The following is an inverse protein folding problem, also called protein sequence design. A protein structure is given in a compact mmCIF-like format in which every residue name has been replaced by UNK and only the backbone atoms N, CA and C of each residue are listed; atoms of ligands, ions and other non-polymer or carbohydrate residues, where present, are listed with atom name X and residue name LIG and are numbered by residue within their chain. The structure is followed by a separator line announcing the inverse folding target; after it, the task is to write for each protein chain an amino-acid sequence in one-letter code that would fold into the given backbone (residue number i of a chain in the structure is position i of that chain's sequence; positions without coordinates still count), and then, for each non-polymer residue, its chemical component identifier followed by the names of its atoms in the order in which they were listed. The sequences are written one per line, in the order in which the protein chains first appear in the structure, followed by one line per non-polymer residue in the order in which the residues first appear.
data_IF_740475132039
#
_entry.id   IF_740475132039
#
_cell.length_a   1.000
_cell.length_b   1.000
_cell.length_c   1.000
_cell.angle_alpha   90.00
_cell.angle_beta   90.00
_cell.angle_gamma   90.00
#
_symmetry.space_group_name_H-M   'P 1'
#
loop_
_entity.id
_entity.type
_entity.pdbx_description
1 polymer ?
#
# COMPACT_ATOMS: atom_id res chain seq x y z
N UNK A 1 4.12 3.92 -28.84
CA UNK A 1 3.45 5.06 -29.46
C UNK A 1 3.69 6.31 -28.77
N UNK A 2 4.14 7.53 -29.21
CA UNK A 2 4.51 8.84 -28.73
C UNK A 2 2.84 9.35 -28.08
N UNK A 3 2.74 9.35 -26.64
CA UNK A 3 1.63 9.69 -26.30
C UNK A 3 1.54 11.19 -26.27
N UNK A 4 0.00 11.58 -27.14
CA UNK A 4 0.19 13.04 -27.04
C UNK A 4 0.07 13.68 -25.68
N UNK A 5 0.97 14.90 -25.73
CA UNK A 5 1.30 15.08 -24.19
C UNK A 5 0.20 16.36 -24.30
N UNK A 6 -0.97 15.88 -24.03
CA UNK A 6 -2.17 16.69 -23.98
C UNK A 6 -2.21 17.39 -22.64
N UNK A 7 -2.57 18.86 -22.33
CA UNK A 7 -2.39 19.48 -20.85
C UNK A 7 -3.83 18.75 -20.14
N UNK A 8 -3.59 18.18 -18.92
CA UNK A 8 -4.28 17.76 -17.91
C UNK A 8 -5.21 19.02 -17.30
N UNK A 9 -6.29 18.91 -16.74
CA UNK A 9 -6.29 19.79 -15.31
C UNK A 9 -7.00 18.21 -14.89
N UNK A 10 -7.18 18.68 -13.14
CA UNK A 10 -8.28 17.79 -12.48
C UNK A 10 -7.69 19.04 -11.09
N UNK A 11 -9.19 18.82 -9.76
CA UNK A 11 -8.70 19.14 -8.65
C UNK A 11 -8.03 18.24 -7.91
N UNK A 12 -6.91 18.60 -7.04
CA UNK A 12 -5.99 18.37 -6.47
C UNK A 12 -6.05 17.94 -5.30
N UNK A 13 -7.23 18.65 -4.19
CA UNK A 13 -7.75 18.42 -3.38
C UNK A 13 -8.92 17.46 -3.04
N UNK A 14 -9.43 16.79 -1.83
CA UNK A 14 -10.12 15.79 -1.83
C UNK A 14 -11.60 16.54 -2.21
N UNK A 15 -12.64 15.81 -2.40
CA UNK A 15 -14.33 16.09 -2.53
C UNK A 15 -14.62 16.51 -1.41
N UNK A 16 -15.20 17.53 -0.88
CA UNK A 16 -15.98 17.97 -0.23
C UNK A 16 -16.32 19.51 0.01
N UNK A 17 -16.73 20.25 1.03
CA UNK A 17 -16.56 21.01 1.26
C UNK A 17 -15.32 22.00 2.63
N UNK A 18 -14.25 22.59 1.91
CA UNK A 18 -12.73 22.92 2.54
C UNK A 18 -13.08 24.54 2.29
N UNK A 19 -12.18 24.94 3.18
CA UNK A 19 -11.61 26.23 2.91
C UNK A 19 -11.42 26.81 1.93
N UNK A 20 -10.45 25.94 1.49
CA UNK A 20 -9.28 25.98 -0.06
C UNK A 20 -9.76 24.45 -0.58
N UNK A 21 -9.38 24.89 -1.88
CA UNK A 21 -9.49 23.69 -3.21
C UNK A 21 -8.74 23.91 -4.13
N UNK A 22 -7.73 22.72 -4.54
CA UNK A 22 -6.82 23.29 -6.04
C UNK A 22 -7.07 22.29 -6.93
N UNK A 23 -7.18 23.80 -7.39
CA UNK A 23 -7.43 23.26 -9.58
C UNK A 23 -5.74 23.16 -10.14
N UNK A 24 -5.33 21.60 -10.70
CA UNK A 24 -3.97 21.88 -10.69
C UNK A 24 -4.07 21.36 -12.54
N UNK A 25 -3.24 22.14 -13.75
CA UNK A 25 -2.36 21.69 -15.13
C UNK A 25 -1.65 21.45 -14.73
N UNK A 26 -1.16 20.48 -15.82
CA UNK A 26 0.07 19.90 -16.04
C UNK A 26 0.48 19.86 -17.79
N UNK A 27 0.90 20.07 -18.40
CA UNK A 27 1.48 20.32 -20.13
C UNK A 27 2.54 20.74 -20.36
N UNK A 28 3.15 20.85 -21.59
CA UNK A 28 4.05 21.56 -22.33
C UNK A 28 3.69 22.82 -21.77
N UNK A 29 5.00 23.56 -22.05
CA UNK A 29 5.23 24.96 -21.41
C UNK A 29 4.40 25.55 -22.48
N UNK A 30 4.01 26.12 -23.90
CA UNK A 30 3.54 27.32 -24.68
C UNK A 30 2.00 26.73 -24.20
N UNK A 31 1.07 25.35 -23.70
CA UNK A 31 0.20 25.48 -23.59
C UNK A 31 -0.01 25.86 -22.19
N UNK A 32 0.07 25.80 -21.15
CA UNK A 32 0.17 26.11 -19.68
C UNK A 32 0.48 27.50 -19.97
N UNK A 33 1.65 28.34 -20.32
CA UNK A 33 1.38 29.73 -20.88
C UNK A 33 0.24 30.55 -21.80
N UNK A 34 -0.73 29.31 -22.54
CA UNK A 34 -1.38 29.97 -23.62
C UNK A 34 -2.90 30.06 -22.22
N UNK A 35 -2.99 28.99 -21.33
CA UNK A 35 -4.11 28.86 -20.51
C UNK A 35 -3.99 29.78 -19.65
N UNK A 36 -2.97 30.51 -18.82
CA UNK A 36 -2.80 30.83 -17.75
C UNK A 36 -2.99 32.54 -18.35
N UNK A 37 -2.23 32.89 -19.35
CA UNK A 37 -2.68 33.94 -20.21
C UNK A 37 -4.07 34.27 -20.16
N UNK A 38 -5.34 33.19 -20.90
CA UNK A 38 -6.42 33.45 -20.77
C UNK A 38 -7.37 33.38 -19.88
N UNK A 39 -6.74 32.93 -18.87
CA UNK A 39 -7.83 32.80 -17.55
C UNK A 39 -7.66 33.96 -16.61
N UNK A 40 -6.63 34.76 -17.03
CA UNK A 40 -6.31 36.43 -15.81
C UNK A 40 -5.97 37.50 -16.84
N UNK A 41 -5.93 37.43 -17.74
CA UNK A 41 -5.77 38.46 -19.67
C UNK A 41 -4.51 39.54 -19.14
N UNK A 42 -3.47 38.63 -18.51
CA UNK A 42 -2.17 39.40 -18.18
C UNK A 42 -0.48 38.86 -18.28
N UNK A 43 0.50 39.25 -18.07
CA UNK A 43 1.47 38.44 -18.22
C UNK A 43 1.80 37.41 -17.37
N UNK A 44 2.20 36.63 -17.57
CA UNK A 44 3.04 35.62 -16.92
C UNK A 44 3.38 35.50 -15.48
N UNK A 45 3.13 34.45 -14.40
CA UNK A 45 3.58 34.87 -13.49
C UNK A 45 4.69 34.52 -13.06
N UNK A 46 5.30 35.09 -12.55
CA UNK A 46 6.86 34.34 -11.52
C UNK A 46 6.72 33.47 -10.97
N UNK A 47 7.48 32.54 -11.37
CA UNK A 47 7.87 30.85 -11.27
C UNK A 47 8.12 31.27 -9.13
N UNK A 48 7.32 29.97 -8.89
CA UNK A 48 6.29 29.53 -7.62
C UNK A 48 6.55 30.72 -6.60
N UNK A 49 5.91 31.75 -6.99
CA UNK A 49 5.49 32.89 -6.37
C UNK A 49 3.99 32.89 -6.50
N UNK A 50 3.46 32.69 -5.40
CA UNK A 50 1.79 32.92 -4.97
C UNK A 50 1.53 34.39 -5.69
N UNK A 51 0.51 34.13 -6.15
CA UNK A 51 0.10 35.71 -6.47
C UNK A 51 -2.04 35.89 -7.22
N UNK A 52 -2.04 36.49 -6.10
CA UNK A 52 -3.65 36.66 -6.40
C UNK A 52 -4.29 37.74 -7.67
N UNK A 53 -5.05 36.92 -8.42
CA UNK A 53 -5.71 37.08 -8.93
C UNK A 53 -7.33 37.02 -9.33
N UNK A 54 -8.09 37.28 -10.19
CA UNK A 54 -9.68 36.97 -10.48
C UNK A 54 -9.68 35.75 -11.38
N UNK A 55 -10.39 35.01 -11.91
CA UNK A 55 -10.71 34.14 -12.15
C UNK A 55 -12.07 34.88 -12.79
N UNK A 56 -12.22 35.11 -14.20
CA UNK A 56 -13.48 35.19 -14.88
C UNK A 56 -14.20 34.38 -16.00
N UNK A 57 -15.68 34.22 -15.86
CA UNK A 57 -16.60 33.18 -16.99
C UNK A 57 -16.15 34.38 -18.16
N UNK A 58 -16.60 33.38 -19.48
CA UNK A 58 -17.07 34.23 -20.80
C UNK A 58 -17.52 35.04 -20.81
N UNK A 59 -18.64 35.49 -20.01
CA UNK A 59 -19.37 36.51 -20.19
C UNK A 59 -18.50 38.12 -19.10
N UNK A 60 -17.27 37.27 -18.36
CA UNK A 60 -17.03 38.65 -17.72
C UNK A 60 -17.47 38.58 -15.97
N UNK A 61 -18.07 37.59 -15.65
CA UNK A 61 -18.52 37.63 -14.34
C UNK A 61 -17.77 36.93 -13.62
N UNK A 62 -17.53 37.55 -12.03
CA UNK A 62 -16.29 37.02 -11.32
C UNK A 62 -16.77 35.47 -10.80
N UNK A 63 -16.01 34.65 -11.03
CA UNK A 63 -16.18 33.33 -10.53
C UNK A 63 -15.53 33.43 -9.12
N UNK A 64 -14.15 33.35 -9.18
CA UNK A 64 -13.71 33.47 -7.57
C UNK A 64 -12.36 34.34 -7.22
N UNK A 65 -11.40 34.76 -6.70
CA UNK A 65 -10.03 35.71 -6.17
C UNK A 65 -9.53 34.56 -5.35
N UNK A 66 -8.29 33.89 -6.45
CA UNK A 66 -8.02 32.66 -6.27
C UNK A 66 -6.57 33.14 -6.43
N UNK A 67 -5.41 32.09 -5.80
CA UNK A 67 -3.78 32.31 -5.41
C UNK A 67 -3.84 31.52 -6.48
N UNK A 68 -2.81 31.76 -7.56
CA UNK A 68 -2.03 31.06 -8.70
C UNK A 68 -0.26 30.94 -8.29
N UNK A 69 -0.47 29.65 -8.21
CA UNK A 69 1.07 29.17 -8.57
C UNK A 69 1.54 28.75 -9.54
N UNK A 70 3.24 28.95 -10.26
CA UNK A 70 3.65 28.52 -11.35
C UNK A 70 4.76 27.48 -11.17
N UNK A 71 4.83 26.59 -11.81
CA UNK A 71 5.86 25.41 -11.37
C UNK A 71 6.32 25.38 -13.22
N UNK A 72 7.70 25.46 -13.36
CA UNK A 72 8.07 25.16 -14.79
C UNK A 72 9.25 23.87 -14.57
N UNK A 73 8.82 23.50 -15.82
CA UNK A 73 9.93 21.95 -15.92
C UNK A 73 11.18 22.00 -15.76
N UNK A 74 12.13 21.43 -15.15
CA UNK A 74 11.82 19.99 -14.38
C UNK A 74 10.97 20.00 -12.94
N UNK A 75 11.59 21.47 -12.63
CA UNK A 75 11.70 21.80 -11.20
C UNK A 75 9.91 21.53 -10.69
N UNK A 76 8.67 21.07 -11.34
CA UNK A 76 7.35 20.48 -10.83
C UNK A 76 7.01 19.22 -10.45
N UNK A 77 5.81 19.18 -9.76
CA UNK A 77 4.98 17.39 -9.34
C UNK A 77 5.36 16.00 -10.18
N UNK A 78 4.67 16.62 -11.94
CA UNK A 78 4.86 16.18 -12.81
C UNK A 78 6.37 15.93 -13.59
N UNK A 79 6.90 17.01 -13.58
CA UNK A 79 8.28 17.12 -14.08
C UNK A 79 8.23 17.94 -15.60
N UNK A 80 6.71 18.08 -16.17
CA UNK A 80 6.51 19.15 -16.99
C UNK A 80 6.13 20.68 -16.70
N UNK A 81 5.51 21.61 -17.35
CA UNK A 81 5.01 22.63 -16.55
C UNK A 81 3.57 22.54 -15.54
N UNK A 82 3.64 23.11 -14.81
CA UNK A 82 2.17 23.09 -14.20
C UNK A 82 1.63 24.45 -13.37
N UNK A 83 0.65 24.71 -13.63
CA UNK A 83 0.03 25.29 -12.87
C UNK A 83 -1.09 25.09 -11.92
N UNK A 84 -0.67 25.71 -10.38
CA UNK A 84 -1.80 25.37 -9.06
C UNK A 84 -2.57 26.65 -8.98
N UNK A 85 -3.96 26.16 -9.39
CA UNK A 85 -5.17 27.54 -8.64
C UNK A 85 -5.98 27.19 -7.36
N UNK A 86 -5.54 27.84 -6.77
CA UNK A 86 -5.76 27.63 -4.74
C UNK A 86 -7.01 28.43 -5.02
N UNK A 87 -8.19 27.94 -4.86
CA UNK A 87 -9.53 28.75 -5.03
C UNK A 87 -10.38 28.59 -3.55
N UNK A 88 -11.59 28.93 -3.22
CA UNK A 88 -12.09 28.31 -2.06
C UNK A 88 -12.92 26.88 -2.27
N UNK A 89 -12.79 25.99 -1.46
CA UNK A 89 -12.88 24.25 -1.52
C UNK A 89 -14.69 24.46 -2.22
N UNK A 90 -15.35 25.32 -2.35
CA UNK A 90 -17.02 24.72 -2.63
C UNK A 90 -16.62 24.10 -4.06
N UNK A 91 -17.64 22.65 -3.84
CA UNK A 91 -17.74 22.03 -5.27
C UNK A 91 -17.87 22.89 -6.45
N UNK A 92 -19.24 23.93 -6.77
CA UNK A 92 -19.67 24.26 -7.19
C UNK A 92 -18.96 25.14 -7.84
N UNK A 93 -18.05 25.78 -6.73
CA UNK A 93 -16.65 26.82 -7.15
C UNK A 93 -15.75 26.34 -8.25
N UNK A 94 -15.42 25.07 -7.71
CA UNK A 94 -14.46 24.31 -8.23
C UNK A 94 -14.51 23.89 -9.75
N UNK A 95 -15.91 23.15 -9.93
CA UNK A 95 -16.26 23.01 -10.60
C UNK A 95 -16.57 24.22 -12.20
N UNK A 96 -17.05 25.30 -11.77
CA UNK A 96 -16.77 26.61 -12.36
C UNK A 96 -15.25 26.86 -13.34
N UNK A 97 -14.21 27.03 -11.82
CA UNK A 97 -12.80 27.10 -12.24
C UNK A 97 -12.71 25.68 -13.41
N UNK A 98 -12.49 24.82 -13.22
CA UNK A 98 -12.60 23.27 -14.06
C UNK A 98 -13.01 23.65 -15.71
N UNK A 99 -14.18 24.12 -15.22
CA UNK A 99 -14.75 24.38 -17.01
C UNK A 99 -14.14 25.54 -17.49
N UNK A 100 -14.25 26.39 -16.83
CA UNK A 100 -13.12 27.51 -17.37
C UNK A 100 -12.00 26.98 -17.41
N UNK A 101 -11.22 26.73 -17.28
CA UNK A 101 -10.12 26.03 -17.76
C UNK A 101 -10.29 25.35 -19.17
N UNK A 102 -11.31 23.91 -18.91
CA UNK A 102 -11.29 23.45 -20.04
C UNK A 102 -11.63 24.55 -21.89
N UNK A 103 -12.62 25.31 -21.30
CA UNK A 103 -13.26 26.15 -22.32
C UNK A 103 -12.13 27.03 -22.78
N UNK A 104 -10.91 27.62 -21.77
CA UNK A 104 -9.90 28.72 -22.23
C UNK A 104 -8.83 27.15 -23.21
N UNK A 105 -8.44 26.56 -22.30
CA UNK A 105 -7.97 25.48 -22.81
C UNK A 105 -8.06 24.61 -24.25
N UNK A 106 -8.93 24.76 -24.68
CA UNK A 106 -10.09 23.72 -25.59
C UNK A 106 -8.63 24.03 -27.16
N UNK A 107 -8.31 24.87 -27.84
CA UNK A 107 -7.46 25.16 -28.68
C UNK A 107 -6.01 24.04 -28.25
N UNK A 108 -5.64 24.22 -26.83
CA UNK A 108 -4.57 23.15 -26.68
C UNK A 108 -4.80 21.66 -26.47
N UNK A 109 -5.97 21.04 -26.31
CA UNK A 109 -6.79 20.32 -26.40
C UNK A 109 -6.86 19.78 -25.21
N UNK A 110 -6.87 20.55 -23.77
CA UNK A 110 -7.02 20.51 -22.44
C UNK A 110 -7.96 19.87 -22.39
N UNK A 111 -7.83 18.78 -21.74
CA UNK A 111 -8.44 17.65 -20.98
C UNK A 111 -8.58 17.09 -19.39
N UNK A 112 -9.85 16.84 -19.33
CA UNK A 112 -9.77 16.09 -17.15
C UNK A 112 -8.23 14.81 -17.14
N UNK A 113 -7.79 14.77 -16.60
CA UNK A 113 -7.24 14.36 -16.05
C UNK A 113 -7.76 12.69 -15.28
N UNK A 114 -7.14 11.59 -16.23
CA UNK A 114 -7.20 9.94 -15.27
C UNK A 114 -7.19 10.22 -14.08
N UNK A 115 -7.56 9.17 -13.10
CA UNK A 115 -7.01 8.57 -12.04
C UNK A 115 -5.31 8.29 -12.01
N UNK A 116 -4.71 9.21 -10.72
CA UNK A 116 -3.53 8.69 -10.94
C UNK A 116 -2.43 9.05 -12.21
N UNK A 117 -2.96 9.90 -13.48
CA UNK A 117 -2.38 10.51 -14.51
C UNK A 117 -0.88 11.77 -14.24
N UNK A 118 -1.12 12.30 -13.09
CA UNK A 118 -0.21 13.52 -12.61
C UNK A 118 0.95 12.41 -11.94
N UNK A 119 0.66 11.83 -11.52
CA UNK A 119 1.66 10.78 -10.77
C UNK A 119 2.14 9.84 -11.72
N UNK A 120 1.60 8.88 -12.83
CA UNK A 120 1.87 8.38 -13.54
C UNK A 120 2.60 8.83 -14.83
N UNK A 121 2.52 10.47 -15.46
CA UNK A 121 3.34 11.61 -15.73
C UNK A 121 4.66 11.52 -14.79
N UNK A 122 4.89 11.97 -13.55
CA UNK A 122 6.10 12.23 -12.86
C UNK A 122 6.71 11.03 -13.05
N UNK A 123 6.49 9.59 -12.87
CA UNK A 123 7.04 7.86 -13.20
C UNK A 123 7.40 8.55 -14.52
N UNK A 124 7.26 8.59 -15.40
CA UNK A 124 7.34 8.69 -16.90
C UNK A 124 8.15 9.75 -17.48
N UNK A 125 8.32 10.88 -16.44
CA UNK A 125 9.35 12.11 -16.15
C UNK A 125 10.76 11.47 -15.36
N UNK A 126 11.01 10.39 -15.35
CA UNK A 126 11.72 10.14 -14.27
C UNK A 126 11.90 10.81 -12.84
N UNK A 127 10.80 11.84 -12.26
CA UNK A 127 10.67 12.24 -11.23
C UNK A 127 10.73 11.76 -10.23
N UNK A 128 10.18 10.48 -10.14
CA UNK A 128 9.61 9.31 -9.31
C UNK A 128 10.01 8.59 -9.52
N UNK A 129 10.56 6.61 -9.25
CA UNK A 129 10.16 5.51 -9.39
C UNK A 129 8.89 5.00 -8.95
N UNK A 130 8.43 3.90 -9.46
CA UNK A 130 7.20 3.13 -9.56
C UNK A 130 6.84 2.82 -8.14
N UNK A 131 8.19 2.68 -7.53
CA UNK A 131 7.91 2.53 -5.50
C UNK A 131 7.72 3.84 -5.01
N UNK A 132 8.07 4.81 -4.62
CA UNK A 132 7.40 6.13 -4.55
C UNK A 132 6.16 6.79 -4.99
N UNK A 133 5.84 6.25 -6.51
CA UNK A 133 4.41 6.53 -7.14
C UNK A 133 3.52 5.56 -5.89
N UNK A 134 3.85 4.35 -5.54
CA UNK A 134 2.93 3.73 -4.69
C UNK A 134 2.91 4.15 -3.14
N UNK A 135 4.20 4.97 -3.01
CA UNK A 135 3.89 5.59 -1.32
C UNK A 135 3.36 6.22 -1.43
N UNK A 136 2.80 7.36 -2.56
CA UNK A 136 2.26 8.90 -2.08
C UNK A 136 0.55 8.29 -2.03
N UNK A 137 0.38 7.07 -2.38
CA UNK A 137 -0.83 6.50 -2.88
C UNK A 137 -1.35 6.11 -0.57
N UNK A 138 0.02 5.45 -0.41
CA UNK A 138 -0.17 4.71 1.04
C UNK A 138 0.03 5.44 1.94
N UNK A 139 0.61 7.01 1.79
CA UNK A 139 0.85 7.99 2.86
C UNK A 139 -0.29 8.62 2.91
N UNK A 140 -1.25 8.70 1.77
CA UNK A 140 -2.44 9.44 1.44
C UNK A 140 -3.82 8.39 2.63
N UNK A 141 -4.05 7.31 2.51
CA UNK A 141 -4.36 5.91 2.84
C UNK A 141 -4.20 5.96 4.27
N UNK A 142 -2.93 6.58 5.07
CA UNK A 142 -2.38 6.14 6.33
C UNK A 142 -3.46 6.35 7.20
N UNK A 143 -3.96 5.54 7.97
CA UNK A 143 -4.34 5.54 8.91
C UNK A 143 -3.87 5.65 10.74
N UNK A 144 -2.41 5.12 10.30
CA UNK A 144 -1.83 5.34 11.34
C UNK A 144 -0.30 6.15 11.46
N UNK A 145 -0.10 6.64 12.60
CA UNK A 145 1.27 7.61 12.19
C UNK A 145 2.37 6.45 11.84
N UNK A 146 2.31 5.38 11.99
CA UNK A 146 3.60 4.26 12.23
C UNK A 146 3.35 4.27 10.34
N UNK A 147 2.47 4.10 9.94
CA UNK A 147 2.03 3.62 8.20
C UNK A 147 2.49 5.40 7.62
N UNK A 148 2.04 6.11 8.37
CA UNK A 148 2.64 7.53 7.66
C UNK A 148 3.94 7.89 7.35
N UNK A 149 4.18 7.18 8.33
CA UNK A 149 5.75 7.32 8.64
C UNK A 149 6.44 6.69 7.40
N UNK A 150 6.21 5.42 7.45
CA UNK A 150 7.17 4.26 6.45
C UNK A 150 6.74 4.49 5.09
N UNK A 151 5.15 5.03 4.79
CA UNK A 151 5.12 5.50 3.22
C UNK A 151 5.79 6.35 3.25
N UNK A 152 6.23 7.80 4.05
CA UNK A 152 7.03 9.06 3.80
C UNK A 152 8.27 8.50 3.47
N UNK A 153 9.03 7.33 4.34
CA UNK A 153 10.05 6.89 3.93
C UNK A 153 10.86 6.38 2.67
N UNK A 154 9.27 5.20 2.21
CA UNK A 154 9.31 4.91 1.12
C UNK A 154 9.45 5.83 -0.12
N UNK A 155 8.37 7.28 0.09
CA UNK A 155 8.39 7.99 -0.98
C UNK A 155 9.48 9.03 -0.97
N UNK A 156 9.89 9.20 -0.42
CA UNK A 156 11.35 9.95 -0.28
C UNK A 156 13.05 8.81 -0.54
N UNK A 157 12.55 7.94 -1.10
CA UNK A 157 13.35 6.52 -2.32
C UNK A 157 13.95 5.56 -0.74
N UNK A 158 13.68 5.55 0.47
CA UNK A 158 14.58 4.47 0.96
C UNK A 158 14.40 2.65 0.38
N UNK A 159 13.08 2.58 0.42
CA UNK A 159 13.02 1.10 -0.57
C UNK A 159 13.78 1.38 -1.98
N UNK A 160 13.75 2.11 -2.71
CA UNK A 160 14.11 2.52 -3.84
C UNK A 160 16.05 2.29 -4.13
N UNK A 161 16.21 2.68 -3.01
CA UNK A 161 17.68 3.07 -2.61
C UNK A 161 18.44 1.65 -2.25
N UNK A 162 17.62 0.74 -1.40
CA UNK A 162 17.62 -0.82 -1.28
C UNK A 162 17.60 -1.44 -1.86
N UNK A 163 16.64 -1.38 -2.99
CA UNK A 163 16.65 -2.82 -4.11
C UNK A 163 17.67 -2.04 -5.22
N UNK A 164 17.65 -1.04 -5.59
CA UNK A 164 18.97 -0.17 -6.37
C UNK A 164 20.06 -1.36 -6.14
N UNK A 165 20.63 -0.66 -4.90
CA UNK A 165 22.14 -1.69 -4.32
C UNK A 165 22.28 -2.52 -4.67
N UNK A 166 21.23 -3.87 -4.44
CA UNK A 166 20.81 -4.94 -4.64
C UNK A 166 21.34 -5.49 -6.09
N UNK A 167 20.49 -4.26 -6.78
CA UNK A 167 20.38 -4.80 -8.61
C UNK A 167 21.81 -4.42 -9.02
N UNK A 168 22.64 -3.48 -8.06
CA UNK A 168 23.69 -2.86 -8.41
C UNK A 168 24.90 -4.22 -7.74
N UNK A 169 24.68 -4.96 -6.91
CA UNK A 169 25.51 -5.44 -6.50
C UNK A 169 25.49 -6.77 -7.65
N UNK A 170 24.15 -7.30 -8.17
CA UNK A 170 24.14 -8.58 -9.39
C UNK A 170 24.52 -7.97 -10.92
N UNK A 171 24.41 -6.77 -10.94
CA UNK A 171 24.99 -6.45 -12.10
C UNK A 171 26.61 -6.41 -12.30
N UNK A 172 27.51 -5.99 -11.09
CA UNK A 172 28.64 -5.86 -10.90
C UNK A 172 29.04 -7.82 -10.85
N UNK A 173 28.31 -8.60 -10.48
CA UNK A 173 28.98 -10.24 -10.25
C UNK A 173 28.25 -10.52 -12.18
N UNK A 174 27.18 -10.43 -12.18
CA UNK A 174 27.01 -10.66 -14.34
C UNK A 174 28.37 -10.58 -14.56
N UNK A 175 28.41 -9.21 -14.71
CA UNK A 175 30.03 -8.23 -15.60
C UNK A 175 30.92 -8.94 -15.40
N UNK A 176 31.39 -9.91 -14.09
CA UNK A 176 32.56 -10.56 -13.78
C UNK A 176 32.27 -11.93 -14.50
N UNK A 177 30.70 -12.84 -14.39
CA UNK A 177 31.48 -13.51 -14.70
C UNK A 177 31.23 -13.11 -16.64
N UNK A 178 30.47 -12.27 -17.21
CA UNK A 178 30.81 -12.50 -18.46
C UNK A 178 31.85 -12.03 -19.14
N UNK A 179 32.87 -11.22 -18.07
CA UNK A 179 34.27 -10.85 -18.71
C UNK A 179 35.54 -12.25 -18.40
N UNK A 180 34.54 -13.35 -17.62
CA UNK A 180 35.13 -14.82 -17.98
C UNK A 180 34.83 -15.50 -19.41
N UNK A 181 33.85 -15.50 -18.85
CA UNK A 181 33.27 -16.04 -20.54
C UNK A 181 34.10 -15.35 -21.93
N UNK A 182 33.91 -14.01 -21.77
CA UNK A 182 34.94 -13.58 -22.81
C UNK A 182 36.35 -13.77 -23.12
N UNK A 183 37.15 -14.68 -22.04
CA UNK A 183 38.37 -14.25 -22.35
C UNK A 183 39.07 -15.51 -21.14
N UNK A 184 38.73 -16.57 -21.53
CA UNK A 184 38.73 -18.31 -21.32
C UNK A 184 39.95 -18.62 -20.61
N UNK A 185 41.12 -18.28 -21.76
CA UNK A 185 42.52 -18.51 -21.55
C UNK A 185 43.17 -17.63 -19.84
N UNK A 186 42.80 -16.49 -19.20
CA UNK A 186 42.73 -16.22 -18.29
C UNK A 186 41.95 -16.88 -16.92
N UNK A 187 41.68 -17.93 -17.20
CA UNK A 187 39.99 -18.35 -16.66
C UNK A 187 40.56 -19.58 -14.86
N UNK A 188 42.20 -19.90 -15.06
CA UNK A 188 42.69 -20.66 -13.78
C UNK A 188 42.01 -20.20 -12.69
N UNK A 189 42.94 -18.45 -12.09
CA UNK A 189 43.44 -17.96 -11.01
C UNK A 189 42.09 -17.22 -10.85
N UNK A 190 40.98 -16.95 -11.28
CA UNK A 190 39.89 -16.45 -11.29
C UNK A 190 38.85 -16.59 -10.56
N UNK A 191 37.81 -17.67 -11.15
CA UNK A 191 36.87 -18.61 -10.41
C UNK A 191 37.34 -19.37 -9.01
N UNK A 192 38.53 -19.84 -8.99
CA UNK A 192 39.14 -20.03 -7.67
C UNK A 192 39.26 -19.00 -6.13
N UNK A 193 38.84 -17.63 -6.98
CA UNK A 193 38.83 -16.36 -6.06
C UNK A 193 37.70 -16.80 -4.94
N UNK A 194 37.31 -17.43 -3.96
CA UNK A 194 36.33 -16.87 -2.93
C UNK A 194 35.62 -15.55 -2.86
N UNK A 195 36.15 -14.90 -3.64
CA UNK A 195 35.31 -13.54 -3.39
C UNK A 195 33.51 -13.43 -4.16
N UNK A 196 33.35 -14.10 -5.26
CA UNK A 196 32.59 -14.17 -6.18
C UNK A 196 31.43 -15.16 -5.20
N UNK A 197 32.09 -16.59 -5.26
CA UNK A 197 30.88 -17.04 -4.23
C UNK A 197 30.34 -16.56 -2.99
N UNK A 198 31.62 -16.14 -1.93
CA UNK A 198 31.11 -15.16 -0.97
C UNK A 198 30.28 -13.99 -1.04
N UNK A 199 30.68 -13.32 -2.49
CA UNK A 199 29.52 -11.93 -2.37
C UNK A 199 28.30 -11.97 -2.95
N UNK A 200 28.40 -13.32 -3.61
CA UNK A 200 26.65 -14.04 -4.20
C UNK A 200 25.64 -14.45 -2.99
N UNK A 201 26.69 -15.17 -2.13
CA UNK A 201 26.45 -15.60 -1.01
C UNK A 201 25.83 -14.75 0.17
N UNK A 202 26.38 -13.16 0.09
CA UNK A 202 25.85 -11.98 0.84
C UNK A 202 25.12 -11.52 0.58
N UNK A 203 24.87 -11.55 -0.92
CA UNK A 203 24.05 -10.61 -2.11
C UNK A 203 22.40 -11.51 -1.20
N UNK A 204 22.57 -12.71 -1.18
CA UNK A 204 21.42 -13.81 -0.75
C UNK A 204 20.83 -13.28 0.72
N UNK A 205 21.71 -13.32 1.68
CA UNK A 205 21.52 -12.71 2.94
C UNK A 205 21.10 -11.36 2.87
N UNK A 206 21.56 -10.18 1.91
CA UNK A 206 20.69 -8.73 1.75
C UNK A 206 19.21 -9.11 1.17
N UNK A 207 19.23 -9.90 0.04
CA UNK A 207 17.65 -9.99 -0.30
C UNK A 207 16.90 -10.11 1.10
N UNK A 208 17.38 -11.42 1.65
CA UNK A 208 16.43 -11.56 2.21
C UNK A 208 16.32 -11.14 3.20
N UNK A 209 17.01 -10.07 4.07
CA UNK A 209 17.07 -9.13 5.30
C UNK A 209 15.82 -7.42 4.82
N UNK A 210 16.30 -7.52 3.37
CA UNK A 210 15.08 -6.65 2.42
C UNK A 210 13.71 -7.39 2.45
N UNK A 211 13.90 -8.69 2.21
CA UNK A 211 12.09 -9.07 2.14
C UNK A 211 11.78 -9.32 3.82
N UNK A 212 12.17 -9.65 4.51
CA UNK A 212 12.12 -9.56 5.79
C UNK A 212 11.49 -7.96 6.48
N UNK A 213 12.14 -7.16 6.09
CA UNK A 213 11.54 -5.77 6.14
C UNK A 213 10.39 -5.24 5.05
N UNK A 214 10.33 -5.54 3.84
CA UNK A 214 9.29 -5.73 3.63
C UNK A 214 8.32 -6.26 3.70
N UNK A 215 8.36 -7.85 4.20
CA UNK A 215 7.07 -8.30 4.84
C UNK A 215 6.21 -7.48 6.15
N UNK A 216 6.94 -6.40 6.74
CA UNK A 216 6.59 -6.00 8.30
C UNK A 216 5.89 -4.75 7.53
N UNK A 217 6.81 -3.91 6.75
CA UNK A 217 6.18 -3.07 5.39
C UNK A 217 4.39 -3.15 5.07
N UNK A 218 4.50 -4.11 4.49
CA UNK A 218 3.21 -4.65 3.57
C UNK A 218 2.05 -5.19 5.24
N UNK A 219 2.60 -5.28 6.36
CA UNK A 219 1.85 -5.60 7.29
C UNK A 219 0.95 -4.27 8.06
N UNK A 220 1.82 -3.23 7.62
CA UNK A 220 1.71 -1.99 7.92
C UNK A 220 0.80 -1.38 7.14
N UNK A 221 0.81 -1.67 5.96
CA UNK A 221 -0.07 -1.63 4.74
C UNK A 221 -1.57 -1.88 4.71
N UNK A 222 -1.05 -3.01 4.55
CA UNK A 222 -2.66 -3.72 4.42
C UNK A 222 -3.37 -3.95 5.61
N UNK A 223 -2.78 -4.20 6.77
CA UNK A 223 -3.24 -4.36 8.28
C UNK A 223 -3.48 -5.71 8.52
N UNK A 224 -3.20 -6.15 9.70
CA UNK A 224 -3.91 -7.35 10.13
C UNK A 224 -5.07 -7.70 10.24
N UNK A 225 -5.69 -8.92 9.51
CA UNK A 225 -6.89 -9.03 9.48
C UNK A 225 -7.42 -9.98 10.25
N UNK A 226 -8.38 -9.72 11.46
CA UNK A 226 -8.59 -10.36 12.52
C UNK A 226 -9.81 -10.99 12.17
N UNK A 227 -10.04 -12.31 12.03
CA UNK A 227 -11.79 -12.68 12.26
C UNK A 227 -12.27 -12.74 13.46
N UNK A 228 -13.49 -11.92 14.45
CA UNK A 228 -13.87 -12.67 15.44
C UNK A 228 -14.85 -13.69 15.48
N UNK A 229 -14.69 -15.08 16.00
CA UNK A 229 -15.57 -16.43 15.69
C UNK A 229 -16.16 -17.00 17.24
N UNK A 230 -17.18 -16.92 17.06
CA UNK A 230 -17.91 -17.75 18.36
C UNK A 230 -19.00 -17.50 18.11
N UNK A 231 -20.14 -18.40 19.24
CA UNK A 231 -21.81 -18.02 19.32
C UNK A 231 -22.46 -16.90 19.31
N UNK A 232 -23.53 -16.51 19.48
CA UNK A 232 -24.04 -15.33 19.63
C UNK A 232 -23.89 -15.33 21.26
N UNK A 233 -23.93 -13.75 21.81
CA UNK A 233 -23.63 -13.83 23.32
C UNK A 233 -22.37 -13.74 23.89
N UNK A 234 -21.17 -14.49 23.06
CA UNK A 234 -19.95 -14.76 24.01
C UNK A 234 -19.20 -13.58 24.12
N UNK A 235 -19.87 -12.66 23.41
CA UNK A 235 -18.97 -10.97 23.89
C UNK A 235 -18.22 -10.66 22.27
N UNK A 236 -18.40 -11.18 21.44
CA UNK A 236 -17.76 -10.29 20.14
C UNK A 236 -18.00 -8.98 20.39
N UNK A 237 -19.27 -8.50 20.26
CA UNK A 237 -19.20 -7.11 19.90
C UNK A 237 -18.40 -6.15 21.57
N UNK A 238 -18.76 -6.87 23.04
CA UNK A 238 -17.87 -6.35 23.23
C UNK A 238 -16.10 -6.33 23.44
N UNK A 239 -15.62 -7.39 23.05
CA UNK A 239 -14.15 -7.56 22.78
C UNK A 239 -13.60 -6.66 21.66
N UNK A 240 -14.90 -6.56 20.65
CA UNK A 240 -14.32 -5.52 19.08
C UNK A 240 -14.38 -4.03 19.68
N UNK A 241 -15.27 -4.02 20.49
CA UNK A 241 -15.19 -2.04 21.21
C UNK A 241 -14.19 -2.39 22.48
N UNK A 242 -13.43 -3.19 23.18
CA UNK A 242 -12.66 -3.04 24.23
C UNK A 242 -11.29 -3.34 23.48
N UNK A 243 -11.75 -3.87 22.28
CA UNK A 243 -9.69 -3.52 21.26
C UNK A 243 -10.26 -2.52 20.64
N UNK A 244 -11.10 -1.57 19.98
CA UNK A 244 -11.22 -0.15 19.77
C UNK A 244 -10.69 0.53 20.90
N UNK A 245 -11.21 0.40 21.88
CA UNK A 245 -10.17 1.12 22.89
C UNK A 245 -11.08 2.83 22.39
N UNK A 246 -9.54 3.65 23.08
CA UNK A 246 -9.63 5.48 22.79
C UNK A 246 -9.21 5.53 20.86
N UNK A 247 -8.90 4.35 20.61
CA UNK A 247 -8.08 4.22 18.99
C UNK A 247 -8.53 3.95 18.30
N UNK A 248 -10.01 4.30 18.00
CA UNK A 248 -10.95 4.07 16.56
C UNK A 248 -9.84 5.08 15.05
N UNK A 249 -9.53 4.53 14.58
CA UNK A 249 -8.95 5.12 13.49
C UNK A 249 -9.70 5.73 12.63
N UNK A 250 -10.76 5.19 12.13
CA UNK A 250 -11.92 5.40 10.95
C UNK A 250 -13.01 4.29 11.13
N UNK A 251 -14.70 4.78 11.23
CA UNK A 251 -15.67 4.12 11.15
C UNK A 251 -15.84 4.72 9.71
N UNK A 252 -15.74 3.40 8.67
CA UNK A 252 -15.95 3.46 7.49
C UNK A 252 -17.58 2.96 7.61
N UNK A 253 -18.31 4.30 7.36
CA UNK A 253 -19.83 3.84 6.97
C UNK A 253 -19.77 4.03 5.19
N UNK A 254 -19.35 2.59 4.52
CA UNK A 254 -19.89 3.24 3.77
C UNK A 254 -21.33 3.14 3.31
N UNK A 255 -22.08 4.53 3.40
CA UNK A 255 -23.46 4.80 3.00
C UNK A 255 -24.29 4.42 1.77
N UNK A 256 -24.35 3.43 1.75
CA UNK A 256 -25.27 2.61 0.98
C UNK A 256 -25.64 1.05 0.99
N UNK A 257 -25.16 0.48 1.46
CA UNK A 257 -25.51 -1.53 1.88
C UNK A 257 -26.18 -1.39 3.07
N UNK A 258 -27.73 -1.53 3.18
CA UNK A 258 -28.78 -1.51 4.29
C UNK A 258 -28.13 -3.39 4.37
N UNK A 259 -27.32 -3.74 5.66
CA UNK A 259 -26.84 -5.26 6.30
C UNK A 259 -26.10 -5.67 5.68
N UNK A 260 -25.10 -5.22 5.05
CA UNK A 260 -23.67 -5.66 5.01
C UNK A 260 -22.47 -5.62 5.68
N UNK A 261 -21.69 -6.15 5.76
CA UNK A 261 -20.29 -6.41 6.86
C UNK A 261 -20.00 -5.04 7.52
N UNK A 262 -19.95 -5.37 8.99
CA UNK A 262 -19.48 -4.20 10.01
C UNK A 262 -18.15 -4.37 10.36
N UNK A 263 -17.05 -4.25 9.01
CA UNK A 263 -15.53 -3.98 8.80
C UNK A 263 -15.42 -2.92 10.05
N UNK A 264 -14.30 -3.18 10.66
CA UNK A 264 -13.76 -2.00 11.83
C UNK A 264 -12.02 -1.94 11.69
N UNK A 265 -11.91 -0.91 11.64
CA UNK A 265 -10.12 -0.48 11.25
C UNK A 265 -10.41 -0.17 12.61
N UNK A 266 -9.03 -0.68 13.29
CA UNK A 266 -8.32 0.01 14.35
C UNK A 266 -7.04 -0.13 14.28
N UNK A 267 -6.05 1.11 15.54
CA UNK A 267 -4.96 0.88 15.37
C UNK A 267 -4.74 -0.10 17.12
N UNK A 268 -3.84 -0.76 16.59
CA UNK A 268 -3.11 -1.02 18.19
C UNK A 268 -1.76 -1.01 18.05
N UNK A 269 -1.40 0.10 19.14
CA UNK A 269 -0.17 0.68 18.89
C UNK A 269 0.40 0.65 17.70
N UNK A 270 -0.35 1.53 17.08
CA UNK A 270 0.28 1.63 15.48
C UNK A 270 0.21 0.72 14.44
N UNK A 271 -0.61 -0.33 14.66
CA UNK A 271 -0.47 -1.67 13.82
C UNK A 271 -1.86 -1.70 13.45
N UNK A 272 -2.24 -1.53 12.06
CA UNK A 272 -3.89 -1.18 11.80
C UNK A 272 -4.27 -2.52 11.47
N UNK A 273 -5.36 -2.88 12.37
CA UNK A 273 -5.83 -3.79 12.63
C UNK A 273 -7.01 -4.13 11.70
N UNK A 274 -8.02 -5.07 10.97
CA UNK A 274 -8.92 -4.86 10.09
C UNK A 274 -9.80 -5.91 10.92
N UNK A 275 -10.92 -5.88 11.72
CA UNK A 275 -11.68 -6.45 12.83
C UNK A 275 -12.96 -6.71 12.24
N UNK A 276 -12.84 -8.09 11.60
CA UNK A 276 -14.43 -9.17 11.12
C UNK A 276 -15.56 -9.33 12.05
N UNK A 277 -16.65 -8.74 11.86
CA UNK A 277 -17.15 -10.00 13.13
C UNK A 277 -18.16 -11.01 11.71
N UNK A 278 -18.11 -12.31 12.76
CA UNK A 278 -19.02 -13.09 11.85
C UNK A 278 -20.05 -13.22 12.33
N UNK A 279 -21.23 -13.00 11.74
CA UNK A 279 -22.71 -13.14 12.25
C UNK A 279 -22.53 -15.15 12.96
N UNK A 280 -22.74 -14.95 13.86
CA UNK A 280 -22.46 -16.27 14.98
C UNK A 280 -23.03 -17.35 13.95
N UNK A 281 -22.06 -18.55 13.60
CA UNK A 281 -21.70 -19.81 12.87
C UNK A 281 -23.01 -20.69 13.68
N UNK A 282 -23.84 -20.88 12.49
CA UNK A 282 -25.04 -22.41 13.03
C UNK A 282 -25.10 -23.03 11.75
N UNK A 283 -25.37 -24.77 11.81
CA UNK A 283 -26.31 -25.04 10.53
C UNK A 283 -27.65 -24.74 10.80
N UNK A 284 -28.24 -24.61 9.80
CA UNK A 284 -29.28 -24.42 9.02
C UNK A 284 -29.90 -24.03 7.80
N UNK A 285 -30.85 -24.58 7.87
CA UNK A 285 -31.73 -24.94 7.08
C UNK A 285 -32.39 -23.42 6.03
N UNK A 286 -32.22 -22.24 6.67
CA UNK A 286 -32.69 -21.08 6.01
C UNK A 286 -31.65 -20.73 5.27
N UNK A 287 -32.00 -20.45 3.82
CA UNK A 287 -30.99 -19.21 2.70
C UNK A 287 -30.32 -18.46 3.24
N UNK A 288 -30.91 -17.57 3.61
CA UNK A 288 -30.42 -16.07 4.39
C UNK A 288 -29.32 -16.55 5.33
N UNK A 289 -29.21 -17.62 6.58
CA UNK A 289 -28.43 -17.85 6.98
C UNK A 289 -27.05 -18.91 6.61
N UNK A 290 -27.42 -19.75 5.53
CA UNK A 290 -26.33 -20.26 5.15
C UNK A 290 -25.76 -19.49 4.17
N UNK A 291 -25.95 -18.00 3.72
CA UNK A 291 -25.23 -16.70 3.07
C UNK A 291 -24.53 -16.18 4.09
N UNK A 292 -25.04 -16.49 5.56
CA UNK A 292 -24.64 -15.79 6.89
C UNK A 292 -22.82 -16.91 7.09
N UNK A 293 -23.05 -18.13 6.97
CA UNK A 293 -22.39 -19.18 7.05
C UNK A 293 -21.13 -18.93 5.98
N UNK A 294 -21.35 -19.03 4.57
CA UNK A 294 -20.47 -18.94 3.41
C UNK A 294 -19.75 -17.91 3.63
N UNK A 295 -20.35 -16.88 3.83
CA UNK A 295 -19.72 -15.35 3.83
C UNK A 295 -18.90 -15.47 5.34
N UNK A 296 -18.95 -16.21 6.36
CA UNK A 296 -17.85 -16.19 7.75
C UNK A 296 -16.48 -17.10 6.76
N UNK A 297 -16.93 -18.56 6.52
CA UNK A 297 -15.96 -19.40 5.60
C UNK A 297 -15.41 -18.36 5.07
N UNK A 298 -15.45 -17.37 3.81
CA UNK A 298 -14.70 -16.59 3.06
C UNK A 298 -13.79 -15.78 3.88
N UNK A 299 -14.77 -14.96 4.83
CA UNK A 299 -13.58 -14.00 6.14
C UNK A 299 -12.50 -14.72 7.27
N UNK A 300 -12.64 -16.00 7.15
CA UNK A 300 -12.00 -17.09 7.75
C UNK A 300 -10.97 -17.59 6.68
N UNK A 301 -10.89 -18.10 5.76
CA UNK A 301 -10.23 -17.80 4.70
C UNK A 301 -9.12 -16.75 4.40
N UNK A 302 -9.37 -15.99 4.85
CA UNK A 302 -8.84 -14.60 4.31
C UNK A 302 -8.12 -13.51 5.42
N UNK A 303 -8.47 -14.54 6.62
CA UNK A 303 -7.96 -13.66 7.74
C UNK A 303 -6.71 -14.34 8.14
N UNK A 304 -5.64 -13.35 8.77
CA UNK A 304 -4.48 -13.81 9.50
C UNK A 304 -4.72 -14.30 10.64
N UNK A 305 -5.37 -13.71 11.39
CA UNK A 305 -5.93 -14.50 12.82
C UNK A 305 -7.53 -14.73 13.12
N UNK A 306 -7.72 -15.58 13.49
CA UNK A 306 -8.68 -16.45 14.12
C UNK A 306 -8.76 -16.35 15.92
N UNK A 307 -9.61 -15.27 16.27
CA UNK A 307 -10.21 -15.45 17.81
C UNK A 307 -11.19 -16.20 17.67
N UNK A 308 -11.10 -16.90 18.56
CA UNK A 308 -12.37 -18.01 18.76
C UNK A 308 -12.57 -17.87 20.28
N UNK A 309 -13.81 -17.50 20.45
CA UNK A 309 -14.50 -16.75 21.46
C UNK A 309 -15.36 -17.64 22.20
N UNK A 310 -15.15 -17.95 23.39
CA UNK A 310 -16.32 -18.81 24.26
C UNK A 310 -16.39 -17.87 25.19
N UNK A 311 -17.29 -18.37 26.35
CA UNK A 311 -17.80 -17.90 27.85
C UNK A 311 -16.92 -18.75 28.79
N UNK A 312 -16.57 -17.95 29.61
CA UNK A 312 -16.04 -18.42 31.20
C UNK A 312 -16.80 -19.39 31.90
N UNK A 313 -17.71 -19.63 31.60
CA UNK A 313 -19.33 -20.44 32.56
C UNK A 313 -19.15 -21.40 31.53
N UNK A 314 -18.62 -21.92 30.33
CA UNK A 314 -18.74 -22.89 29.66
C UNK A 314 -17.49 -23.03 28.85
N UNK A 315 -16.50 -23.37 29.30
CA UNK A 315 -14.85 -22.98 27.99
C UNK A 315 -15.52 -24.66 27.60
N UNK A 316 -16.03 -25.19 28.06
CA UNK A 316 -16.04 -26.77 27.15
C UNK A 316 -17.02 -26.81 25.25
N UNK A 317 -17.39 -25.54 25.41
CA UNK A 317 -17.91 -24.94 24.12
C UNK A 317 -17.01 -25.37 23.25
N UNK A 318 -15.34 -24.51 23.31
CA UNK A 318 -15.44 -24.59 22.10
C UNK A 318 -14.82 -25.79 21.34
N UNK A 319 -14.74 -27.15 22.06
CA UNK A 319 -14.82 -28.49 21.30
C UNK A 319 -15.79 -28.62 20.62
N UNK A 320 -17.15 -28.21 21.02
CA UNK A 320 -18.27 -28.41 20.70
C UNK A 320 -18.55 -26.96 19.32
N UNK A 321 -17.84 -26.55 19.15
CA UNK A 321 -17.99 -25.46 18.30
C UNK A 321 -18.28 -26.22 16.58
N UNK A 322 -18.79 -26.69 15.89
CA UNK A 322 -19.42 -27.16 14.41
C UNK A 322 -18.90 -26.45 13.56
N UNK A 323 -18.90 -25.08 13.87
CA UNK A 323 -19.03 -24.48 12.65
C UNK A 323 -17.23 -23.79 12.34
N UNK A 324 -16.34 -23.42 13.80
CA UNK A 324 -15.27 -23.59 13.57
C UNK A 324 -14.67 -25.00 13.16
N UNK A 325 -15.35 -26.35 13.47
CA UNK A 325 -14.62 -27.63 12.90
C UNK A 325 -14.91 -27.70 11.44
N UNK A 326 -15.72 -26.84 10.68
CA UNK A 326 -16.10 -26.79 9.51
C UNK A 326 -15.09 -25.63 8.85
N UNK A 327 -15.14 -24.76 9.18
CA UNK A 327 -14.04 -23.65 8.73
C UNK A 327 -12.55 -24.15 9.07
N UNK A 328 -12.36 -24.92 9.84
CA UNK A 328 -10.91 -25.34 10.14
C UNK A 328 -10.21 -26.10 9.01
N UNK A 329 -11.26 -26.82 8.13
CA UNK A 329 -11.43 -27.77 6.70
C UNK A 329 -10.68 -26.71 6.16
N UNK A 330 -11.03 -25.23 5.79
CA UNK A 330 -10.99 -24.78 4.66
C UNK A 330 -9.80 -23.92 5.43
N UNK A 331 -8.75 -23.54 6.09
CA UNK A 331 -8.16 -22.85 6.39
C UNK A 331 -6.77 -22.90 5.78
N UNK A 332 -6.03 -21.99 5.01
CA UNK A 332 -5.12 -21.23 4.66
C UNK A 332 -3.89 -22.10 5.65
N UNK A 333 -2.86 -22.48 4.71
CA UNK A 333 -1.68 -22.66 5.79
C UNK A 333 -0.90 -21.47 5.99
N UNK A 334 -1.00 -21.29 7.44
CA UNK A 334 -0.61 -19.79 7.96
C UNK A 334 -1.25 -18.77 8.58
N UNK A 335 -2.69 -19.22 8.49
CA UNK A 335 -3.14 -18.85 9.97
C UNK A 335 -3.16 -19.13 11.22
N UNK A 336 -3.50 -17.72 12.17
CA UNK A 336 -3.15 -18.24 13.42
C UNK A 336 -4.67 -18.41 14.22
N UNK A 337 -4.66 -19.39 15.05
CA UNK A 337 -6.02 -19.53 16.03
C UNK A 337 -5.93 -18.89 17.12
N UNK A 338 -6.62 -18.13 17.98
CA UNK A 338 -6.25 -17.79 19.14
C UNK A 338 -7.32 -18.10 19.99
N UNK A 339 -7.36 -19.23 21.07
CA UNK A 339 -8.47 -19.39 22.05
C UNK A 339 -9.08 -17.98 23.22
N UNK A 340 -10.05 -17.07 22.89
CA UNK A 340 -10.73 -16.07 23.77
C UNK A 340 -11.62 -17.12 24.48
N UNK A 341 -11.15 -16.93 25.84
CA UNK A 341 -12.20 -17.59 26.94
C UNK A 341 -12.71 -16.02 27.47
N UNK A 342 -13.68 -15.52 27.41
CA UNK A 342 -13.87 -14.03 27.70
C UNK A 342 -15.16 -14.32 28.50
N UNK A 343 -15.63 -13.15 29.56
CA UNK A 343 -16.57 -12.65 30.87
C UNK A 343 -15.70 -13.55 32.38
N UNK A 344 -14.37 -13.10 32.20
CA UNK A 344 -13.81 -14.13 33.33
C UNK A 344 -13.99 -12.84 34.53
N UNK A 345 -14.55 -12.32 34.75
CA UNK A 345 -15.28 -11.43 35.68
C UNK A 345 -16.41 -12.11 36.35
N UNK A 346 -17.13 -13.09 35.30
CA UNK A 346 -18.25 -13.78 36.11
C UNK A 346 -17.52 -15.09 36.50
N UNK A 347 -17.05 -15.57 36.05
CA UNK A 347 -16.20 -17.11 36.51
C UNK A 347 -14.83 -17.03 36.11
N UNK A 348 -14.30 -17.69 36.79
CA UNK A 348 -12.72 -17.91 36.29
C UNK A 348 -12.11 -19.16 36.13
N UNK A 349 -12.23 -19.13 34.88
CA UNK A 349 -11.52 -20.34 34.19
C UNK A 349 -9.83 -20.96 34.48
N UNK A 350 -9.89 -21.98 35.08
CA UNK A 350 -8.08 -22.61 34.85
C UNK A 350 -7.74 -22.55 33.56
N UNK A 351 -6.31 -21.94 34.16
CA UNK A 351 -6.27 -21.24 32.95
C UNK A 351 -5.31 -22.34 31.94
N UNK A 352 -5.73 -22.29 30.39
CA UNK A 352 -5.71 -23.67 29.46
C UNK A 352 -5.06 -23.21 28.10
N UNK A 353 -3.91 -23.80 28.59
CA UNK A 353 -3.03 -23.85 26.79
C UNK A 353 -2.25 -22.82 26.08
N UNK A 354 -1.09 -23.06 25.34
CA UNK A 354 0.10 -22.24 25.01
C UNK A 354 -0.87 -20.76 23.73
N UNK A 355 -1.89 -20.78 23.55
CA UNK A 355 -2.53 -20.02 22.88
C UNK A 355 -3.90 -19.60 23.31
N UNK A 356 -3.94 -19.69 24.23
CA UNK A 356 -5.12 -19.13 24.95
C UNK A 356 -5.57 -18.02 26.09
N UNK A 357 -6.51 -17.09 25.47
CA UNK A 357 -6.91 -16.18 26.43
C UNK A 357 -7.68 -15.88 27.34
N UNK A 358 -7.23 -15.32 28.93
CA UNK A 358 -8.43 -15.54 29.19
C UNK A 358 -8.89 -13.78 29.92
N UNK A 359 -9.95 -13.27 29.39
CA UNK A 359 -10.34 -11.63 29.18
C UNK A 359 -11.57 -11.67 30.09
N UNK A 360 -11.83 -10.58 30.26
CA UNK A 360 -13.45 -9.63 30.38
C UNK A 360 -12.76 -8.82 29.76
N UNK A 361 -14.27 -8.76 28.44
CA UNK A 361 -14.00 -7.90 27.69
C UNK A 361 -14.43 -6.73 28.12
N UNK A 362 -15.45 -6.25 29.27
CA UNK A 362 -15.99 -5.63 30.20
C UNK A 362 -15.22 -4.88 30.94
N UNK A 363 -14.22 -5.11 31.66
CA UNK A 363 -13.60 -4.98 32.78
C UNK A 363 -12.47 -4.62 32.10
N UNK A 364 -11.84 -5.20 31.09
CA UNK A 364 -10.68 -4.73 30.04
C UNK A 364 -9.16 -6.27 30.99
N UNK A 365 -9.69 -7.28 31.70
CA UNK A 365 -8.57 -7.47 32.22
C UNK A 365 -8.22 -8.78 31.26
N UNK A 366 -7.04 -8.95 30.94
CA UNK A 366 -6.36 -9.66 29.74
C UNK A 366 -6.04 -9.21 28.22
N UNK A 367 -6.77 -8.30 28.16
CA UNK A 367 -6.86 -7.65 26.73
C UNK A 367 -5.16 -6.72 26.76
N UNK A 368 -4.70 -6.69 27.15
CA UNK A 368 -3.35 -6.27 26.70
C UNK A 368 -2.31 -7.43 26.70
N UNK A 369 -2.42 -8.52 26.90
CA UNK A 369 -1.72 -9.86 26.47
C UNK A 369 -2.58 -10.36 25.00
N UNK A 370 -3.59 -10.23 24.87
CA UNK A 370 -4.07 -10.45 23.90
C UNK A 370 -3.51 -9.37 22.35
N UNK A 371 -3.87 -8.67 22.71
CA UNK A 371 -2.61 -7.08 21.93
C UNK A 371 -1.44 -7.08 21.64
N UNK A 372 -0.66 -7.90 22.61
CA UNK A 372 0.69 -8.27 22.33
C UNK A 372 1.26 -9.70 20.88
N UNK A 373 -0.06 -10.35 21.77
CA UNK A 373 0.04 -11.75 20.48
C UNK A 373 -0.73 -11.34 19.13
N UNK A 374 -1.12 -10.17 19.17
CA UNK A 374 -1.72 -10.02 18.11
C UNK A 374 -0.30 -9.44 17.31
N UNK A 375 0.26 -8.42 17.90
CA UNK A 375 1.38 -7.60 17.67
C UNK A 375 2.48 -8.37 16.82
N UNK A 376 2.74 -9.84 18.07
CA UNK A 376 3.56 -10.70 17.66
C UNK A 376 3.51 -11.45 16.51
N UNK A 377 2.11 -12.13 15.86
CA UNK A 377 1.70 -12.24 14.86
C UNK A 377 2.15 -12.05 13.57
N UNK A 378 1.75 -10.27 14.15
CA UNK A 378 2.35 -9.41 13.02
C UNK A 378 3.46 -9.26 12.35
N UNK A 379 4.65 -9.54 13.19
CA UNK A 379 5.76 -9.24 13.19
C UNK A 379 6.36 -8.27 13.87
N UNK A 380 5.48 -7.38 14.13
CA UNK A 380 5.88 -6.14 14.74
C UNK A 380 6.31 -5.41 16.61
N UNK A 381 6.49 -7.01 16.79
CA UNK A 381 6.85 -7.09 18.28
C UNK A 381 8.11 -6.28 19.06
N UNK A 382 9.05 -5.80 17.17
CA UNK A 382 10.31 -4.83 17.70
C UNK A 382 10.33 -3.65 16.98
N UNK A 383 10.03 -2.57 17.80
CA UNK A 383 9.79 -1.50 17.25
C UNK A 383 11.13 -0.64 16.35
N UNK A 384 12.01 -1.60 15.75
CA UNK A 384 12.93 -1.17 14.92
C UNK A 384 12.33 -0.28 13.35
N UNK A 385 13.29 0.85 14.09
CA UNK A 385 13.40 2.03 12.95
C UNK A 385 13.97 1.65 11.82
N UNK A 386 13.54 1.26 10.63
CA UNK A 386 13.73 1.18 9.67
C UNK A 386 12.54 0.66 8.61
N UNK A 387 11.63 0.68 8.69
CA UNK A 387 10.28 0.30 8.09
C UNK A 387 10.02 1.23 6.81
N UNK A 388 9.98 0.55 5.76
CA UNK A 388 9.36 1.02 4.27
C UNK A 388 8.47 0.17 3.81
N UNK A 389 7.04 0.71 3.31
CA UNK A 389 5.86 0.01 2.62
C UNK A 389 6.36 -0.67 1.74
N UNK A 390 5.86 -1.81 1.35
CA UNK A 390 5.90 -2.72 0.76
C UNK A 390 4.42 -3.48 0.22
N UNK A 391 4.19 -3.84 -1.12
CA UNK A 391 3.28 -4.95 -1.30
C UNK A 391 3.80 -6.34 -1.64
N UNK A 392 2.46 -7.29 -1.94
CA UNK A 392 2.75 -8.47 -2.57
C UNK A 392 3.35 -8.37 -3.69
N UNK A 393 3.54 -7.65 -4.63
CA UNK A 393 4.33 -7.15 -5.94
C UNK A 393 6.07 -7.38 -5.40
N UNK A 394 5.88 -6.73 -4.31
CA UNK A 394 7.59 -6.62 -4.17
C UNK A 394 8.38 -7.86 -3.73
N UNK A 395 7.46 -8.02 -2.70
CA UNK A 395 7.48 -9.64 -1.90
C UNK A 395 8.03 -10.75 -3.20
N UNK A 396 7.08 -11.10 -4.05
CA UNK A 396 7.19 -11.55 -5.26
C UNK A 396 8.12 -11.64 -5.79
N UNK A 397 8.46 -10.09 -6.48
CA UNK A 397 10.10 -9.89 -7.58
C UNK A 397 11.08 -10.49 -6.04
N UNK A 398 11.28 -9.82 -5.06
CA UNK A 398 12.09 -10.29 -3.89
C UNK A 398 12.57 -11.87 -3.94
N UNK A 399 11.08 -12.56 -3.60
CA UNK A 399 11.05 -14.16 -3.68
C UNK A 399 12.08 -14.94 -4.81
N UNK A 400 11.29 -14.38 -5.96
CA UNK A 400 12.36 -14.52 -7.53
C UNK A 400 13.94 -14.04 -7.45
N UNK A 401 14.13 -12.94 -7.27
CA UNK A 401 15.18 -12.82 -6.87
C UNK A 401 16.13 -13.38 -6.06
N UNK A 402 16.11 -13.59 -5.31
CA UNK A 402 16.75 -14.81 -4.40
C UNK A 402 16.58 -15.83 -4.68
N UNK A 403 15.77 -16.56 -5.17
CA UNK A 403 15.39 -17.99 -5.98
C UNK A 403 16.85 -17.78 -7.30
N UNK A 404 16.46 -16.60 -7.74
CA UNK A 404 17.48 -16.57 -9.17
C UNK A 404 19.30 -16.48 -8.50
N UNK A 405 19.29 -15.84 -7.60
CA UNK A 405 20.48 -15.31 -6.71
C UNK A 405 20.68 -17.17 -6.43
N UNK A 406 20.00 -17.91 -5.75
CA UNK A 406 20.49 -19.13 -5.32
C UNK A 406 21.25 -20.00 -6.47
N UNK A 407 20.04 -20.24 -7.55
CA UNK A 407 20.44 -20.99 -8.91
C UNK A 407 21.91 -20.55 -9.37
N UNK A 408 22.53 -19.11 -9.29
CA UNK A 408 23.72 -18.64 -9.70
C UNK A 408 24.59 -19.06 -8.73
N UNK A 409 24.18 -19.43 -7.82
CA UNK A 409 25.61 -19.65 -6.18
C UNK A 409 25.84 -21.09 -6.03
N UNK A 410 24.40 -22.24 -6.72
CA UNK A 410 24.77 -23.15 -7.17
C UNK A 410 25.50 -23.85 -8.22
N UNK A 411 25.46 -22.79 -9.23
CA UNK A 411 25.93 -23.05 -10.85
C UNK A 411 26.97 -22.82 -11.32
N UNK A 412 27.68 -22.31 -9.88
CA UNK A 412 29.01 -22.00 -10.39
C UNK A 412 30.29 -23.29 -10.31
N UNK A 413 29.86 -24.80 -9.36
CA UNK A 413 30.40 -25.50 -9.11
C UNK A 413 29.90 -26.73 -9.93
N UNK A 414 28.81 -26.61 -11.08
CA UNK A 414 28.01 -27.68 -11.53
C UNK A 414 27.56 -27.16 -13.00
N UNK A 415 27.39 -25.94 -12.92
CA UNK A 415 26.58 -25.15 -14.75
C UNK A 415 27.76 -24.88 -15.25
N UNK A 416 27.40 -23.98 -17.05
CA UNK A 416 28.18 -23.68 -18.15
C UNK A 416 28.17 -22.07 -17.15
N UNK A 417 29.27 -21.20 -17.00
CA UNK A 417 29.04 -20.27 -16.68
C UNK A 417 27.72 -19.03 -17.22
N UNK A 418 27.40 -19.60 -18.84
CA UNK A 418 26.52 -18.50 -19.18
C UNK A 418 25.02 -19.16 -18.74
N UNK A 419 24.94 -20.22 -18.28
CA UNK A 419 23.88 -20.59 -17.16
C UNK A 419 23.47 -19.52 -15.98
N UNK A 420 24.76 -19.75 -15.33
CA UNK A 420 24.85 -18.14 -13.97
C UNK A 420 25.08 -16.83 -14.25
N UNK A 421 25.50 -16.28 -15.42
CA UNK A 421 25.20 -15.09 -16.15
C UNK A 421 24.11 -14.59 -16.25
N UNK A 422 23.26 -15.92 -16.64
CA UNK A 422 21.64 -15.67 -17.63
C UNK A 422 20.87 -15.71 -15.84
N UNK A 423 20.97 -16.83 -15.11
CA UNK A 423 20.22 -16.76 -13.50
C UNK A 423 20.43 -14.97 -12.90
N UNK A 424 21.76 -14.44 -13.06
CA UNK A 424 21.94 -13.07 -12.34
C UNK A 424 21.42 -12.06 -13.13
N UNK A 425 21.15 -12.22 -14.18
CA UNK A 425 20.30 -11.30 -15.28
C UNK A 425 18.66 -11.75 -15.19
N UNK A 426 18.16 -12.62 -14.68
CA UNK A 426 16.92 -13.24 -14.15
C UNK A 426 16.63 -12.16 -12.87
N UNK A 427 17.39 -12.48 -12.12
CA UNK A 427 17.77 -11.79 -10.44
C UNK A 427 17.24 -10.35 -10.69
N UNK A 428 18.68 -9.59 -11.52
CA UNK A 428 18.47 -8.38 -11.89
C UNK A 428 16.93 -7.77 -12.47
N UNK A 429 16.61 -8.40 -13.35
CA UNK A 429 15.53 -8.33 -13.99
C UNK A 429 14.08 -8.46 -12.90
N UNK A 430 14.08 -9.12 -12.20
CA UNK A 430 12.92 -9.21 -11.08
C UNK A 430 13.31 -7.87 -9.84
N UNK A 431 14.49 -7.94 -9.50
CA UNK A 431 14.19 -6.05 -9.20
C UNK A 431 14.03 -5.09 -9.83
N UNK A 432 14.17 -5.34 -10.86
CA UNK A 432 14.17 -3.37 -11.64
C UNK A 432 12.40 -4.15 -11.83
N UNK A 433 11.90 -4.91 -12.18
CA UNK A 433 10.37 -4.97 -11.87
C UNK A 433 9.89 -4.03 -10.68
N UNK A 434 10.65 -3.86 -9.58
CA UNK A 434 10.06 -3.17 -8.22
C UNK A 434 9.88 -1.89 -8.47
N UNK A 435 11.20 -1.50 -9.05
CA UNK A 435 11.55 -0.21 -9.34
C UNK A 435 10.30 0.46 -10.76
N UNK A 436 10.08 -0.34 -11.69
CA UNK A 436 9.38 0.12 -12.86
C UNK A 436 10.45 0.04 -13.89
N UNK A 437 11.22 -0.23 -13.56
CA UNK A 437 12.36 -0.50 -15.17
C UNK A 437 12.10 -1.38 -16.24
N UNK A 438 11.60 -2.58 -15.68
CA UNK A 438 11.16 -3.69 -17.08
C UNK A 438 9.67 -3.90 -16.67
N UNK A 439 8.56 -3.06 -16.49
CA UNK A 439 7.16 -3.43 -16.27
C UNK A 439 6.65 -3.30 -17.47
N UNK A 440 5.79 -3.87 -17.73
CA UNK A 440 4.55 -3.94 -18.94
C UNK A 440 3.71 -2.76 -18.66
N UNK A 441 3.27 -2.21 -20.02
CA UNK A 441 2.24 -0.90 -19.65
C UNK A 441 1.03 -1.10 -19.25
N UNK A 442 0.61 -2.59 -19.59
CA UNK A 442 -0.81 -3.05 -18.70
C UNK A 442 -0.90 -2.97 -17.19
N UNK A 443 0.29 -3.92 -16.79
CA UNK A 443 0.49 -3.24 -15.22
C UNK A 443 0.20 -1.74 -14.56
N UNK A 444 0.90 -0.71 -15.49
CA UNK A 444 1.12 0.50 -14.97
C UNK A 444 -0.02 1.00 -14.46
N UNK A 445 -0.99 0.90 -16.14
CA UNK A 445 -2.34 1.08 -16.45
C UNK A 445 -3.01 0.85 -15.06
N UNK A 446 -2.24 -0.79 -14.69
CA UNK A 446 -3.75 -1.15 -13.43
C UNK A 446 -3.71 -0.22 -12.41
N UNK A 447 -1.86 -0.18 -11.64
CA UNK A 447 -1.41 0.13 -10.50
C UNK A 447 -1.95 1.97 -10.42
N UNK A 448 -2.34 2.87 -11.81
CA UNK A 448 -2.31 4.30 -11.66
C UNK A 448 -3.62 3.83 -11.33
N UNK A 449 -4.42 3.31 -12.25
CA UNK A 449 -5.96 3.28 -11.75
C UNK A 449 -6.90 3.20 -10.40
N UNK A 450 -6.28 2.98 -9.61
CA UNK A 450 -6.49 2.78 -8.00
C UNK A 450 -5.93 4.20 -7.16
N UNK A 451 -5.20 4.96 -8.07
CA UNK A 451 -4.95 6.58 -7.56
C UNK A 451 -6.42 6.94 -7.54
N UNK A 452 -6.21 8.37 -6.80
CA UNK A 452 -7.34 9.33 -7.09
C UNK A 452 -6.98 10.40 -8.23
N UNK A 453 -8.15 10.37 -8.78
CA UNK A 453 -7.81 11.80 -10.07
C UNK A 453 -7.34 12.84 -9.21
N UNK A 454 -6.82 13.45 -9.76
CA UNK A 454 -5.83 15.24 -9.65
C UNK A 454 -4.33 14.55 -8.51
N UNK A 455 -4.69 13.42 -8.76
CA UNK A 455 -2.68 13.01 -8.11
C UNK A 455 -1.86 12.12 -9.61
#
# INVERSE_FOLDING_TARGET
MTMKNDPIVARASSAGKGGIGVVRISGAASDIDAIEKALHARELLAERRATLRSIRDSKGELIDRVIFIRFRAPASYTGEDVLEIQAHGGPAVQGLIIGRCLEVGQSAGLRLARPGEFTERAFLNNKIDLTQAEAIADLIEATSEKSARAAARSMKGEFSERVNSLNSSVIEFRAQIEAILDFPEEEIDFLENAGIRKGISKLIEDIASVQKAATRGKVLRDGLSVVLAGAPNVGKSSLMNALAGDNVAIVTDIAGTTRDRIEYEISLDGLPVKLIDTAGLRETEDPIERIGIDRTLEAIERADVVLRLTEAADPSALASDVAYRMASRHLRAGVVILDVINKADLARPEHSGKDTYVISAITREGIDALCEKLKSIAGVADGNEGEFMARSRHLACLARSKEHARNALNGLDGMPLEVVAEELRLCSHALGEIVGQTLADDLLGMIFSKFCIGK
#
